data_IF_873624431598
#
_entry.id   IF_873624431598
#
_cell.length_a   1.000
_cell.length_b   1.000
_cell.length_c   1.000
_cell.angle_alpha   90.00
_cell.angle_beta   90.00
_cell.angle_gamma   90.00
#
_symmetry.space_group_name_H-M   'P 1'
#
loop_
_entity.id
_entity.type
_entity.pdbx_description
1 polymer ?
#
# COMPACT_ATOMS: atom_id res chain seq x y z
N UNK A 1 -12.11 7.06 13.99
CA UNK A 1 -11.31 7.03 13.27
C UNK A 1 -10.96 5.54 12.74
N UNK A 2 -10.71 5.05 11.68
CA UNK A 2 -10.16 3.51 11.57
C UNK A 2 -9.22 3.71 11.36
N UNK A 3 -8.28 3.04 11.71
CA UNK A 3 -6.74 2.40 11.22
C UNK A 3 -6.33 1.09 10.87
N UNK A 4 -6.08 0.79 9.58
CA UNK A 4 -4.98 -0.49 9.78
C UNK A 4 -3.80 0.00 9.57
N UNK A 5 -2.98 -0.86 10.48
CA UNK A 5 -1.63 -0.84 11.01
C UNK A 5 -0.97 -1.50 10.51
N UNK A 6 0.64 -1.94 10.06
CA UNK A 6 1.36 -2.90 10.21
C UNK A 6 2.12 -3.08 11.10
N UNK A 7 2.10 -2.00 12.28
CA UNK A 7 2.67 -2.14 13.73
C UNK A 7 1.95 -3.73 13.75
N UNK A 8 2.62 -4.66 13.81
CA UNK A 8 2.57 -6.14 14.29
C UNK A 8 3.42 -6.24 15.36
N UNK A 9 3.52 -7.49 16.32
CA UNK A 9 4.39 -7.78 17.44
C UNK A 9 4.60 -6.82 18.44
N UNK A 10 5.91 -6.28 18.32
CA UNK A 10 6.17 -5.40 19.23
C UNK A 10 5.71 -4.02 19.08
N UNK A 11 4.68 -3.04 19.62
CA UNK A 11 4.65 -2.10 19.50
C UNK A 11 5.80 -0.95 19.15
N UNK A 12 5.97 -0.42 18.49
CA UNK A 12 6.65 0.83 17.81
C UNK A 12 7.79 0.54 16.81
N UNK A 13 8.27 -1.03 17.06
CA UNK A 13 9.29 -1.81 15.94
C UNK A 13 8.91 -1.53 14.99
N UNK A 14 9.67 -0.76 14.09
CA UNK A 14 9.71 -0.71 12.73
C UNK A 14 10.43 -2.34 12.21
N UNK A 15 11.15 -2.84 12.65
CA UNK A 15 11.91 -4.21 12.35
C UNK A 15 10.95 -5.39 12.13
N UNK A 16 9.95 -5.41 13.02
CA UNK A 16 8.40 -6.92 12.64
C UNK A 16 7.12 -6.21 11.84
N UNK A 17 6.89 -4.89 11.65
CA UNK A 17 6.37 -4.21 10.86
C UNK A 17 5.79 -5.23 9.53
N UNK A 18 4.85 -5.25 9.12
CA UNK A 18 4.17 -5.79 7.88
C UNK A 18 4.60 -4.82 7.03
N UNK A 19 5.28 -5.44 5.77
CA UNK A 19 5.47 -5.61 4.48
C UNK A 19 4.71 -4.50 4.04
N UNK A 20 3.59 -4.86 3.57
CA UNK A 20 2.06 -4.09 3.12
C UNK A 20 1.35 -4.23 4.15
N UNK A 21 0.29 -2.97 4.19
CA UNK A 21 -0.28 -3.11 5.20
C UNK A 21 -1.92 -3.95 4.14
N UNK A 22 -1.92 -3.11 2.75
CA UNK A 22 -3.07 -3.68 2.39
C UNK A 22 -1.97 -3.82 0.63
N UNK A 23 -2.33 -5.80 0.65
CA UNK A 23 -1.56 -6.47 -0.77
C UNK A 23 -3.03 -6.89 -1.66
N UNK A 24 -3.02 -6.42 -2.90
CA UNK A 24 -4.09 -7.07 -3.64
C UNK A 24 -3.22 -7.80 -4.73
N UNK A 25 -2.88 -9.34 -4.50
CA UNK A 25 -2.42 -9.60 -5.81
C UNK A 25 -2.79 -9.89 -7.10
N UNK A 26 -2.21 -10.13 -8.16
CA UNK A 26 -2.68 -10.30 -9.14
C UNK A 26 -4.28 -10.97 -9.86
N UNK A 27 -4.20 -11.99 -8.72
CA UNK A 27 -5.41 -13.11 -8.94
C UNK A 27 -6.65 -12.06 -8.85
N UNK A 28 -7.17 -11.62 -7.94
CA UNK A 28 -8.04 -10.72 -7.26
C UNK A 28 -8.25 -9.89 -8.41
N UNK A 29 -7.70 -9.46 -9.56
CA UNK A 29 -8.05 -8.69 -10.72
C UNK A 29 -8.71 -7.74 -10.74
N UNK A 30 -8.37 -7.11 -9.26
CA UNK A 30 -9.42 -5.60 -8.78
C UNK A 30 -9.69 -4.95 -9.63
N UNK A 31 -10.92 -4.47 -9.94
CA UNK A 31 -11.41 -3.31 -10.61
C UNK A 31 -11.50 -2.11 -9.73
N UNK A 32 -12.19 -0.79 -10.92
CA UNK A 32 -12.80 0.34 -9.79
C UNK A 32 -13.88 -0.04 -9.04
N UNK A 33 -14.36 -1.24 -9.21
CA UNK A 33 -15.73 -1.22 -8.21
C UNK A 33 -15.21 -1.97 -6.88
N UNK A 34 -14.01 -2.18 -6.83
CA UNK A 34 -12.76 -2.60 -5.10
C UNK A 34 -13.01 -0.46 -4.85
N UNK A 35 -14.13 -0.38 -4.29
CA UNK A 35 -13.72 0.24 -2.93
C UNK A 35 -13.45 0.25 -1.57
N UNK A 36 -12.26 0.91 -1.46
CA UNK A 36 -11.74 1.42 -0.20
C UNK A 36 -12.18 2.96 0.46
N UNK A 37 -12.87 2.90 1.79
CA UNK A 37 -13.29 4.21 2.17
C UNK A 37 -13.13 4.28 3.25
N UNK A 38 -12.24 5.73 4.00
CA UNK A 38 -12.58 6.41 5.29
C UNK A 38 -11.90 5.83 6.02
N UNK A 39 -10.57 5.59 5.60
CA UNK A 39 -9.65 5.13 6.77
C UNK A 39 -8.69 5.70 6.26
N UNK A 40 -7.47 5.25 7.62
CA UNK A 40 -6.26 5.62 7.81
C UNK A 40 -5.23 3.99 7.64
N UNK A 41 -3.95 4.13 6.86
CA UNK A 41 -3.31 2.77 6.69
C UNK A 41 -2.02 3.84 7.03
N UNK A 42 -1.02 2.68 7.90
CA UNK A 42 -0.11 3.02 8.98
C UNK A 42 1.12 2.19 8.81
N UNK A 43 2.64 2.16 9.04
CA UNK A 43 3.01 1.84 9.45
C UNK A 43 3.06 0.20 9.02
N UNK A 44 3.31 0.42 7.51
CA UNK A 44 3.41 -0.55 6.63
C UNK A 44 4.78 -0.21 6.12
N UNK A 45 5.95 -1.65 6.16
CA UNK A 45 7.67 -1.17 6.02
C UNK A 45 8.26 -2.08 4.38
N UNK A 46 7.77 -2.28 3.44
CA UNK A 46 8.58 -2.61 2.58
C UNK A 46 9.81 -3.07 2.30
N UNK A 47 10.82 -3.55 3.00
CA UNK A 47 11.94 -3.96 3.02
C UNK A 47 12.26 -5.19 2.29
N UNK A 48 11.46 -5.86 1.59
CA UNK A 48 11.94 -7.66 1.99
C UNK A 48 12.30 -7.75 0.18
N UNK A 49 13.74 -7.00 0.26
CA UNK A 49 15.01 -7.40 -1.13
C UNK A 49 14.75 -8.49 -2.01
N UNK A 50 14.13 -9.50 -1.70
CA UNK A 50 14.45 -10.97 -2.17
C UNK A 50 13.10 -11.37 -2.93
N UNK A 51 11.80 -10.65 -2.80
CA UNK A 51 10.68 -10.87 -2.99
C UNK A 51 9.93 -9.91 -4.15
N UNK A 52 9.67 -10.14 -5.15
CA UNK A 52 8.72 -9.04 -6.53
C UNK A 52 7.76 -8.42 -5.56
N UNK A 53 7.91 -6.94 -5.68
CA UNK A 53 7.06 -6.37 -5.05
C UNK A 53 7.17 -5.87 -3.29
N UNK A 54 8.00 -7.07 -3.14
CA UNK A 54 8.50 -6.82 -1.77
C UNK A 54 8.90 -5.46 -0.80
N UNK A 55 9.48 -4.41 -2.06
CA UNK A 55 10.20 -3.31 -1.69
C UNK A 55 9.33 -2.18 -1.89
N UNK A 56 8.44 -2.73 -2.44
CA UNK A 56 7.42 -1.68 -3.25
C UNK A 56 6.01 -0.86 -2.37
N UNK A 57 5.82 -0.08 -1.97
CA UNK A 57 4.02 0.48 -1.22
C UNK A 57 3.85 -0.26 -0.53
N UNK A 58 4.77 0.59 1.04
CA UNK A 58 4.88 -0.01 2.25
C UNK A 58 3.21 -0.30 2.79
N UNK A 59 2.37 0.89 2.36
CA UNK A 59 0.86 1.29 2.97
C UNK A 59 -0.07 0.01 2.28
N UNK A 60 -0.13 -0.18 1.07
CA UNK A 60 -0.54 -0.47 -0.04
C UNK A 60 0.07 -1.05 -1.42
N UNK A 61 0.16 -1.99 -1.41
CA UNK A 61 0.77 -2.57 -2.96
C UNK A 61 -0.52 -2.97 -3.70
N UNK A 62 -0.65 -3.07 -5.06
CA UNK A 62 -1.65 -3.37 -6.07
C UNK A 62 -0.76 -4.04 -7.03
N UNK A 63 -1.10 -4.95 -7.48
CA UNK A 63 -0.67 -6.30 -8.53
C UNK A 63 -1.47 -5.87 -9.70
N UNK A 64 -1.36 -5.55 -10.70
CA UNK A 64 -2.28 -5.98 -11.73
C UNK A 64 -3.85 -5.41 -11.58
N UNK A 65 -4.39 -4.64 -10.42
CA UNK A 65 -4.96 -4.09 -9.86
C UNK A 65 -5.51 -2.80 -9.34
N UNK A 66 -6.92 -2.86 -9.92
CA UNK A 66 -7.28 -0.96 -10.37
C UNK A 66 -8.37 -0.49 -9.40
N UNK A 67 -8.30 -0.38 -7.96
CA UNK A 67 -9.78 -0.23 -7.15
C UNK A 67 -9.53 1.54 -6.87
N UNK A 68 -10.21 1.75 -5.96
CA UNK A 68 -11.06 3.01 -6.04
C UNK A 68 -11.10 3.45 -4.82
N UNK A 69 -9.73 4.64 -4.02
CA UNK A 69 -9.58 4.86 -3.06
C UNK A 69 -10.42 5.95 -2.88
N UNK A 70 -11.05 6.05 -1.82
CA UNK A 70 -12.43 7.68 -1.13
C UNK A 70 -11.72 7.34 0.76
N UNK A 71 -11.44 8.96 0.90
CA UNK A 71 -11.26 9.35 1.78
C UNK A 71 -10.15 8.50 2.87
N UNK A 72 -8.96 8.62 2.15
CA UNK A 72 -8.11 7.38 2.75
C UNK A 72 -6.71 8.48 3.12
N UNK A 73 -6.07 8.18 4.08
CA UNK A 73 -4.88 8.57 4.59
C UNK A 73 -3.77 7.37 4.74
N UNK A 74 -2.41 7.87 3.69
CA UNK A 74 -1.19 7.14 3.86
C UNK A 74 -0.73 7.93 5.02
N UNK A 75 -0.10 7.05 5.96
CA UNK A 75 1.12 8.04 6.80
C UNK A 75 2.24 7.14 7.42
N UNK A 76 2.92 7.99 7.66
CA UNK A 76 3.94 7.07 8.42
C UNK A 76 4.45 5.37 7.26
N UNK A 77 3.83 5.24 5.95
CA UNK A 77 4.50 4.24 5.68
C UNK A 77 6.03 4.23 5.18
N UNK A 78 6.76 3.07 5.03
CA UNK A 78 8.14 3.33 4.16
C UNK A 78 8.26 2.14 3.01
N UNK A 79 8.92 2.37 1.92
CA UNK A 79 9.40 1.44 0.99
C UNK A 79 11.09 1.41 0.39
N UNK A 80 11.34 0.84 -0.67
CA UNK A 80 12.25 1.49 -1.61
C UNK A 80 11.69 1.97 -2.48
N UNK A 81 10.42 1.64 -3.20
CA UNK A 81 9.93 2.29 -4.39
C UNK A 81 8.44 2.55 -3.59
N UNK A 82 8.10 3.65 -3.95
CA UNK A 82 6.88 4.31 -3.51
C UNK A 82 6.59 4.38 -1.57
N UNK A 83 6.97 4.46 -0.83
CA UNK A 83 6.46 4.24 0.04
C UNK A 83 5.43 4.42 0.49
N UNK A 84 4.24 5.56 0.58
CA UNK A 84 2.80 4.52 0.43
C UNK A 84 2.04 3.44 -0.10
N UNK A 85 2.25 3.83 -1.49
CA UNK A 85 1.61 2.95 -2.36
C UNK A 85 2.35 2.88 -3.43
N UNK A 86 1.94 1.50 -4.02
CA UNK A 86 2.57 0.97 -5.52
C UNK A 86 1.83 0.43 -6.25
N UNK A 87 1.94 0.76 -7.82
CA UNK A 87 0.66 -0.10 -8.71
C UNK A 87 1.72 -0.72 -9.79
N UNK A 88 1.87 -1.78 -9.67
CA UNK A 88 2.67 -2.88 -10.90
C UNK A 88 0.90 -3.02 -11.95
N UNK A 89 1.74 -3.18 -13.16
CA UNK A 89 1.31 -3.65 -13.98
C UNK A 89 2.60 -4.41 -15.39
N UNK A 90 2.01 -5.36 -15.80
CA UNK A 90 3.08 -5.65 -17.22
C UNK A 90 2.92 -5.26 -18.00
N UNK A 91 3.50 -4.89 -19.25
CA UNK A 91 3.49 -4.50 -20.26
C UNK A 91 2.82 -5.56 -21.25
N UNK A 92 1.99 -5.21 -21.92
CA UNK A 92 1.01 -4.02 -22.85
C UNK A 92 0.28 -3.39 -21.24
N UNK A 93 -0.37 -3.83 -20.44
CA UNK A 93 -1.27 -4.44 -19.54
C UNK A 93 -1.42 -2.87 -18.83
N UNK A 94 -2.37 -1.99 -18.33
CA UNK A 94 -2.41 -1.35 -17.29
C UNK A 94 -3.37 -1.29 -16.06
N UNK A 95 -2.76 -1.04 -15.45
CA UNK A 95 -3.57 -0.95 -13.68
C UNK A 95 -3.11 0.74 -13.39
N UNK A 96 -4.35 0.94 -13.15
CA UNK A 96 -4.69 2.26 -12.54
C UNK A 96 -5.57 2.48 -11.26
N UNK A 97 -5.08 3.64 -10.61
CA UNK A 97 -5.92 3.38 -9.08
C UNK A 97 -6.15 4.90 -9.05
N UNK A 98 -8.04 4.60 -8.50
CA UNK A 98 -8.51 6.18 -8.53
C UNK A 98 -8.47 7.01 -7.28
N UNK A 99 -7.76 7.93 -6.80
CA UNK A 99 -7.66 8.56 -5.51
C UNK A 99 -8.37 9.88 -5.65
N UNK A 100 -9.43 9.52 -4.44
CA UNK A 100 -10.82 10.86 -4.24
C UNK A 100 -10.55 11.05 -2.51
N UNK A 101 -9.95 12.39 -2.51
CA UNK A 101 -9.88 12.51 -0.89
C UNK A 101 -8.49 12.03 -0.13
N UNK A 102 -7.89 11.74 -1.34
CA UNK A 102 -6.65 10.74 -0.47
C UNK A 102 -5.50 11.41 -0.15
N UNK A 103 -5.10 11.51 0.88
CA UNK A 103 -3.66 12.02 1.87
C UNK A 103 -2.79 11.41 2.16
N UNK A 104 -1.18 11.78 1.65
CA UNK A 104 -0.35 11.67 2.12
C UNK A 104 0.46 12.22 2.96
N UNK A 105 0.93 11.32 4.24
CA UNK A 105 1.80 11.75 4.95
C UNK A 105 2.52 11.57 5.59
N UNK A 106 4.06 11.95 5.54
CA UNK A 106 5.11 11.03 6.49
C UNK A 106 5.38 9.94 5.47
N UNK A 107 5.33 9.70 4.21
CA UNK A 107 5.31 8.20 4.03
C UNK A 107 7.00 8.38 2.93
N UNK A 108 7.80 7.53 3.16
CA UNK A 108 9.16 7.83 2.51
C UNK A 108 9.54 6.18 1.95
N UNK A 109 10.06 7.01 0.64
CA UNK A 109 10.77 6.11 -0.05
C UNK A 109 12.16 6.11 -0.25
N UNK A 110 13.43 5.05 -0.07
CA UNK A 110 14.63 5.53 0.31
C UNK A 110 15.47 4.88 -1.56
#
# INVERSE_FOLDING_TARGET
>A
ETVLSGDIGTPGDPGDNAYHVLYHPEELALDSSAVLDGFTITGGKADLVDYPGGVCGGGMYNDHSSPTLNNITFVDNSAENGGAVWVSAPYPEEATMALNNVSFVGNSAI
#
